data_IF_614766259896
#
_entry.id   IF_614766259896
#
_cell.length_a   1.000
_cell.length_b   1.000
_cell.length_c   1.000
_cell.angle_alpha   90.00
_cell.angle_beta   90.00
_cell.angle_gamma   90.00
#
_symmetry.space_group_name_H-M   'P 1'
#
loop_
_entity.id
_entity.type
_entity.pdbx_description
1 polymer ?
#
# COMPACT_ATOMS: atom_id res chain seq x y z
N UNK A 1 7.17 0.07 24.91
CA UNK A 1 8.04 1.35 24.00
C UNK A 1 6.66 1.39 22.62
N UNK A 2 6.61 3.05 22.67
CA UNK A 2 5.84 3.50 21.82
C UNK A 2 5.88 3.40 20.20
N UNK A 3 5.28 2.91 19.55
CA UNK A 3 5.15 2.69 18.34
C UNK A 3 4.41 4.11 17.60
N UNK A 4 4.91 4.70 16.48
CA UNK A 4 3.89 5.93 16.00
C UNK A 4 4.26 5.19 14.18
N UNK A 5 2.71 5.46 13.67
CA UNK A 5 2.60 5.06 12.91
C UNK A 5 2.49 6.47 11.83
N UNK A 6 2.91 6.74 10.24
CA UNK A 6 2.55 7.80 10.43
C UNK A 6 1.56 7.29 9.28
N UNK A 7 0.92 8.74 8.03
CA UNK A 7 -0.23 8.53 7.47
C UNK A 7 -1.41 7.40 7.87
N UNK A 8 -1.43 7.40 9.55
CA UNK A 8 -2.50 6.75 9.79
C UNK A 8 -4.04 6.94 9.63
N UNK A 9 -3.81 8.35 9.04
CA UNK A 9 -5.30 8.64 8.37
C UNK A 9 -5.87 8.29 7.63
N UNK A 10 -4.65 7.59 6.58
CA UNK A 10 -4.81 7.36 5.25
C UNK A 10 -5.68 5.57 4.97
N UNK A 11 -5.88 4.99 4.06
CA UNK A 11 -6.38 3.68 3.31
C UNK A 11 -5.82 2.41 4.69
N UNK A 12 -4.37 2.60 4.10
CA UNK A 12 -3.80 1.36 4.83
C UNK A 12 -3.49 1.61 6.83
N UNK A 13 -3.24 3.18 6.73
CA UNK A 13 -2.71 3.47 8.36
C UNK A 13 -3.96 3.35 9.47
N UNK A 14 -5.16 3.47 8.79
CA UNK A 14 -6.38 2.96 9.39
C UNK A 14 -5.99 1.55 10.63
N UNK A 15 -6.49 0.98 9.09
CA UNK A 15 -6.16 -0.61 9.19
C UNK A 15 -5.20 -1.10 9.87
N UNK A 16 -3.90 -0.23 10.18
CA UNK A 16 -3.14 -0.80 11.01
C UNK A 16 -3.25 -0.21 12.26
N UNK A 17 -3.66 0.91 12.09
CA UNK A 17 -4.01 1.22 13.86
C UNK A 17 -5.19 0.48 14.54
N UNK A 18 -6.14 -0.17 13.37
CA UNK A 18 -7.25 -1.13 14.12
C UNK A 18 -7.20 -2.33 14.73
N UNK A 19 -5.68 -2.67 13.83
CA UNK A 19 -4.68 -4.36 13.89
C UNK A 19 -4.13 -4.32 15.03
N UNK A 20 -3.30 -3.20 15.01
CA UNK A 20 -2.35 -2.49 16.67
C UNK A 20 -3.28 -2.98 17.58
N UNK A 21 -4.65 -1.88 17.75
CA UNK A 21 -5.51 -1.99 18.79
C UNK A 21 -6.01 -3.61 19.07
N UNK A 22 -6.19 -3.93 18.43
CA UNK A 22 -6.95 -5.17 18.32
C UNK A 22 -5.62 -6.41 19.28
N UNK A 23 -4.91 -6.45 18.36
CA UNK A 23 -3.47 -7.46 18.87
C UNK A 23 -2.62 -7.29 19.55
N UNK A 24 -2.48 -6.02 19.81
CA UNK A 24 -1.72 -5.43 21.15
C UNK A 24 -2.35 -3.96 21.94
N UNK A 25 -3.21 -4.25 22.58
CA UNK A 25 -4.03 -3.25 22.92
C UNK A 25 -3.27 -2.59 23.89
N UNK A 26 -1.97 -3.28 24.35
CA UNK A 26 -1.31 -2.77 25.80
C UNK A 26 -0.06 -1.55 25.28
N UNK A 27 0.03 -1.92 23.82
CA UNK A 27 1.36 -0.56 22.87
C UNK A 27 0.66 0.28 22.97
N UNK A 28 1.79 1.43 23.69
CA UNK A 28 1.35 2.88 23.13
C UNK A 28 1.57 3.00 22.07
N UNK A 29 0.83 3.66 21.21
CA UNK A 29 0.42 4.18 19.72
C UNK A 29 0.23 5.72 19.77
N UNK A 30 0.43 6.10 18.09
CA UNK A 30 0.87 7.57 18.20
C UNK A 30 0.19 7.62 16.90
N UNK A 31 -0.31 8.63 16.17
CA UNK A 31 -0.78 8.56 15.19
C UNK A 31 0.51 9.77 14.23
N UNK A 32 0.83 10.09 13.67
CA UNK A 32 2.03 11.06 12.78
C UNK A 32 0.76 10.99 11.59
N UNK A 33 0.31 12.30 11.25
CA UNK A 33 -0.64 12.83 10.62
C UNK A 33 -0.71 14.49 10.08
N UNK A 34 -0.67 15.33 9.44
CA UNK A 34 -0.92 16.13 8.62
C UNK A 34 -1.81 17.18 9.57
N UNK A 35 -2.97 16.27 10.11
CA UNK A 35 -3.76 17.01 11.07
C UNK A 35 -4.62 16.32 11.91
N UNK A 36 -4.09 16.44 13.02
CA UNK A 36 -4.22 15.97 14.54
C UNK A 36 -5.64 15.87 14.49
N UNK A 37 -6.37 16.87 13.82
CA UNK A 37 -8.14 16.72 13.75
C UNK A 37 -8.82 15.75 13.38
N UNK A 38 -8.45 15.64 12.22
CA UNK A 38 -8.68 14.41 11.33
C UNK A 38 -8.76 12.97 11.80
N UNK A 39 -8.11 12.57 12.78
CA UNK A 39 -7.39 11.31 13.31
C UNK A 39 -8.20 11.18 14.62
N UNK A 40 -9.03 12.04 15.50
CA UNK A 40 -9.91 11.82 16.50
C UNK A 40 -10.50 10.61 16.78
N UNK A 41 -11.16 10.24 15.16
CA UNK A 41 -11.34 9.06 14.64
C UNK A 41 -10.80 7.77 14.87
N UNK A 42 -9.66 7.83 15.12
CA UNK A 42 -9.11 6.81 15.26
C UNK A 42 -8.71 6.22 16.51
N UNK A 43 -8.51 7.14 18.09
CA UNK A 43 -9.23 6.76 19.29
C UNK A 43 -7.40 6.62 19.97
N UNK A 44 -6.72 7.36 19.36
CA UNK A 44 -5.09 7.01 19.93
C UNK A 44 -4.95 8.66 20.00
N UNK A 45 -3.62 9.00 20.44
CA UNK A 45 -2.79 10.00 20.47
C UNK A 45 -2.45 10.40 18.74
N UNK A 46 -2.83 11.89 18.62
CA UNK A 46 -2.35 12.08 17.45
C UNK A 46 -1.21 13.05 17.56
N UNK A 47 -0.19 13.70 16.94
CA UNK A 47 0.69 14.80 16.43
C UNK A 47 1.16 14.85 15.24
N UNK A 48 0.75 16.45 15.15
CA UNK A 48 1.02 17.18 13.60
C UNK A 48 2.58 16.42 13.24
N UNK A 49 2.73 15.52 11.86
CA UNK A 49 3.84 15.43 11.18
C UNK A 49 3.45 15.08 9.76
N UNK A 50 4.06 16.11 9.07
CA UNK A 50 4.20 16.62 7.81
C UNK A 50 5.26 16.02 6.77
N UNK A 51 5.19 15.06 6.15
CA UNK A 51 6.64 15.09 5.47
C UNK A 51 7.21 16.27 4.68
N UNK A 52 5.99 17.01 4.05
CA UNK A 52 6.77 18.18 3.03
C UNK A 52 8.01 19.40 4.31
N UNK A 53 7.20 19.30 5.88
CA UNK A 53 7.58 20.24 6.77
C UNK A 53 8.69 19.77 7.51
N UNK A 54 9.96 19.56 7.06
CA UNK A 54 10.47 19.22 8.74
C UNK A 54 10.63 19.56 9.78
N UNK A 55 10.50 20.67 10.14
CA UNK A 55 10.04 21.15 11.25
C UNK A 55 9.36 20.65 11.91
N UNK A 56 8.02 20.14 12.06
CA UNK A 56 6.85 19.28 12.22
C UNK A 56 7.57 17.68 13.02
N UNK A 57 8.29 17.08 12.29
CA UNK A 57 9.01 15.83 12.18
C UNK A 57 9.49 15.44 13.95
N UNK A 58 10.47 15.84 14.08
CA UNK A 58 11.71 15.75 15.00
C UNK A 58 10.65 16.26 16.13
N UNK A 59 9.91 16.77 16.63
CA UNK A 59 9.44 17.01 17.91
C UNK A 59 8.20 15.82 17.77
N UNK A 60 7.36 15.53 16.53
CA UNK A 60 6.23 14.09 16.56
C UNK A 60 6.82 13.35 16.94
N UNK A 61 8.19 12.74 16.65
CA UNK A 61 8.78 11.76 16.65
C UNK A 61 9.69 11.58 18.04
N UNK A 62 9.37 12.32 18.84
CA UNK A 62 10.17 12.54 20.44
C UNK A 62 9.82 11.39 21.10
N UNK A 63 10.15 10.12 21.81
CA UNK A 63 10.13 9.34 22.74
C UNK A 63 8.90 8.30 22.13
N UNK A 64 9.18 8.10 20.53
CA UNK A 64 8.83 7.12 19.67
C UNK A 64 10.24 5.65 19.60
N UNK A 65 9.91 4.80 19.79
CA UNK A 65 11.05 3.62 20.23
C UNK A 65 10.71 3.18 18.38
N UNK A 66 9.47 2.69 17.75
CA UNK A 66 9.11 1.93 16.92
C UNK A 66 8.57 2.91 15.66
N UNK A 67 9.18 3.29 14.40
CA UNK A 67 8.44 4.38 13.54
C UNK A 67 7.83 3.04 12.26
N UNK A 68 6.71 2.83 12.19
CA UNK A 68 5.73 2.51 10.37
C UNK A 68 5.68 3.67 9.92
N UNK A 69 6.96 4.15 8.94
CA UNK A 69 7.01 5.12 7.64
C UNK A 69 5.69 4.14 6.73
N UNK A 70 4.98 4.78 6.51
CA UNK A 70 3.93 4.79 5.52
C UNK A 70 4.11 5.64 4.09
N UNK A 71 4.30 4.50 3.26
CA UNK A 71 5.11 5.14 1.68
C UNK A 71 4.21 6.67 1.76
N UNK A 72 4.62 7.87 1.10
CA UNK A 72 3.93 8.91 0.79
C UNK A 72 3.26 8.52 -0.88
N UNK A 73 1.90 9.24 -0.88
CA UNK A 73 1.46 9.41 -2.40
C UNK A 73 1.68 10.03 -3.40
N UNK A 74 2.41 11.17 -2.81
CA UNK A 74 3.05 11.74 -3.52
C UNK A 74 4.11 11.69 -4.54
N UNK A 75 4.06 10.75 -5.43
CA UNK A 75 4.51 10.98 -6.88
C UNK A 75 5.51 11.71 -7.15
N UNK A 76 6.83 11.60 -7.41
CA UNK A 76 8.23 12.88 -7.45
C UNK A 76 8.56 13.40 -6.34
N UNK A 77 7.42 13.19 -5.48
CA UNK A 77 7.57 14.51 -3.80
C UNK A 77 8.42 12.88 -2.82
N UNK A 78 7.90 11.89 -2.56
CA UNK A 78 8.24 10.58 -1.53
C UNK A 78 9.89 10.30 -1.66
N UNK A 79 10.73 10.49 -2.70
CA UNK A 79 12.05 10.33 -1.93
C UNK A 79 12.67 11.66 -0.42
N UNK A 80 12.21 12.69 -1.29
CA UNK A 80 12.54 14.13 -0.48
C UNK A 80 11.91 13.87 0.56
N UNK A 81 10.15 13.95 0.77
CA UNK A 81 9.53 13.15 1.66
C UNK A 81 10.06 12.50 2.80
N UNK A 82 10.17 11.14 1.89
CA UNK A 82 11.06 9.90 3.18
C UNK A 82 11.79 10.59 3.59
N UNK A 83 13.21 10.91 2.78
CA UNK A 83 14.54 11.59 3.67
C UNK A 83 14.19 12.52 4.92
N UNK A 84 13.21 13.86 4.88
CA UNK A 84 13.08 14.60 5.91
C UNK A 84 12.92 13.46 6.52
N UNK A 85 11.64 12.30 6.88
CA UNK A 85 11.08 11.38 8.10
C UNK A 85 12.61 10.71 8.78
N UNK A 86 13.12 10.11 7.79
CA UNK A 86 14.82 9.09 7.94
C UNK A 86 15.53 10.21 8.60
N UNK A 87 15.69 11.28 8.38
CA UNK A 87 16.60 12.36 8.92
C UNK A 87 16.26 12.64 10.42
N UNK A 88 14.85 13.33 10.67
CA UNK A 88 13.96 13.22 11.93
C UNK A 88 14.10 12.01 12.71
N UNK A 89 13.88 11.31 12.76
CA UNK A 89 13.92 9.82 12.87
C UNK A 89 14.87 9.41 13.62
N UNK A 90 16.21 9.87 12.97
CA UNK A 90 17.38 9.79 13.69
C UNK A 90 17.95 10.71 14.61
N UNK A 91 17.67 11.64 14.11
CA UNK A 91 17.43 12.75 15.39
C UNK A 91 16.98 12.72 16.72
N UNK A 92 15.48 12.42 16.44
CA UNK A 92 14.80 11.83 17.69
C UNK A 92 15.48 10.51 18.59
N UNK A 93 15.56 9.49 17.72
CA UNK A 93 16.84 8.69 18.41
C UNK A 93 15.65 7.46 18.45
N UNK A 94 14.86 7.02 16.88
CA UNK A 94 14.29 6.10 17.03
C UNK A 94 14.73 4.83 16.94
N UNK A 95 14.57 3.88 17.40
CA UNK A 95 15.38 2.47 17.37
C UNK A 95 15.01 1.85 16.55
N UNK A 96 13.78 2.11 15.64
CA UNK A 96 13.59 0.84 14.53
C UNK A 96 12.74 1.99 13.46
N UNK A 97 12.97 1.30 12.18
CA UNK A 97 11.96 1.79 11.15
C UNK A 97 11.33 0.69 10.16
N UNK A 98 10.00 0.42 10.57
CA UNK A 98 9.39 -0.44 9.82
C UNK A 98 8.61 0.13 8.39
N UNK A 99 9.07 -0.01 6.91
CA UNK A 99 8.83 1.02 5.79
C UNK A 99 8.14 0.23 5.09
N UNK A 100 6.81 0.77 4.30
CA UNK A 100 5.98 -0.14 3.51
C UNK A 100 6.80 0.64 1.69
N UNK A 101 7.24 -0.34 1.51
CA UNK A 101 8.01 -0.17 0.26
C UNK A 101 7.11 -1.31 -1.34
N UNK A 102 7.83 -1.20 -1.89
CA UNK A 102 7.39 -1.57 -3.41
C UNK A 102 7.69 -3.29 -3.77
N UNK A 103 6.68 -4.15 -4.09
CA UNK A 103 7.21 -5.33 -4.51
C UNK A 103 8.26 -5.49 -5.78
N UNK A 104 9.33 -6.03 -5.39
CA UNK A 104 10.23 -6.40 -6.05
C UNK A 104 11.21 -5.04 -6.16
N UNK A 105 10.98 -4.17 -5.69
CA UNK A 105 11.43 -2.86 -5.77
C UNK A 105 12.92 -3.00 -6.70
N UNK A 106 13.66 -3.64 -6.58
CA UNK A 106 15.13 -3.88 -6.69
C UNK A 106 15.32 -3.79 -9.05
N UNK A 107 13.85 -4.48 -9.22
CA UNK A 107 13.79 -5.04 -10.45
C UNK A 107 12.22 -4.79 -11.07
N UNK A 108 11.39 -3.89 -10.67
CA UNK A 108 10.13 -3.91 -10.84
C UNK A 108 10.12 -3.13 -11.74
N UNK A 109 9.55 -2.66 -13.27
CA UNK A 109 9.48 -1.44 -14.36
C UNK A 109 8.34 -0.88 -13.65
N UNK A 110 7.75 -0.96 -12.66
CA UNK A 110 6.50 0.34 -12.28
C UNK A 110 7.53 1.42 -11.90
N UNK A 111 7.12 2.29 -12.79
CA UNK A 111 7.28 3.87 -12.48
C UNK A 111 7.50 4.33 -10.87
N UNK A 112 6.46 3.60 -10.12
CA UNK A 112 7.06 4.11 -8.41
C UNK A 112 8.73 3.41 -7.99
N UNK A 113 8.78 2.45 -8.73
CA UNK A 113 9.77 2.14 -8.39
C UNK A 113 11.03 2.53 -7.71
N UNK A 114 11.99 3.57 -8.42
CA UNK A 114 13.46 4.52 -8.64
C UNK A 114 12.81 5.48 -7.17
N UNK A 115 11.52 5.61 -6.98
CA UNK A 115 11.54 6.07 -5.62
C UNK A 115 11.17 5.61 -4.12
N UNK A 116 10.94 3.91 -4.25
CA UNK A 116 10.55 3.15 -3.06
C UNK A 116 12.78 3.18 -3.23
N UNK A 117 13.29 2.22 -4.11
CA UNK A 117 14.68 1.78 -4.07
C UNK A 117 15.17 2.82 -3.33
N UNK A 118 14.99 4.40 -3.73
CA UNK A 118 16.15 5.39 -2.94
C UNK A 118 15.88 5.67 -1.59
N UNK A 119 14.15 5.36 -1.42
CA UNK A 119 13.99 5.51 0.10
C UNK A 119 14.76 4.01 1.13
N UNK A 120 14.67 2.65 0.15
CA UNK A 120 15.48 1.70 0.74
C UNK A 120 17.22 2.28 1.09
N UNK A 121 17.32 2.80 -0.23
CA UNK A 121 18.71 3.13 -0.07
C UNK A 121 19.32 3.66 1.69
N UNK A 122 18.18 4.87 1.82
CA UNK A 122 18.57 5.99 2.59
C UNK A 122 18.27 5.53 3.83
N UNK A 123 17.75 4.36 4.24
CA UNK A 123 17.27 3.27 5.36
C UNK A 123 18.28 2.47 5.68
N UNK A 124 19.09 1.95 4.82
CA UNK A 124 20.12 1.10 4.57
C UNK A 124 21.65 2.25 5.29
N UNK A 125 21.36 3.23 4.93
CA UNK A 125 22.71 4.52 5.34
C UNK A 125 22.36 5.33 6.73
N UNK A 126 21.22 5.21 6.77
CA UNK A 126 20.71 5.88 8.27
C UNK A 126 21.27 5.44 10.23
N UNK A 127 21.55 4.18 9.71
CA UNK A 127 22.46 3.03 10.64
C UNK A 127 21.29 3.05 11.83
N UNK A 128 19.71 2.99 11.25
CA UNK A 128 18.95 2.40 12.56
C UNK A 128 18.26 1.30 11.80
N UNK A 129 18.17 0.11 12.66
CA UNK A 129 17.42 -0.97 12.40
C UNK A 129 16.23 -0.82 11.70
N UNK A 130 16.33 -1.47 10.27
CA UNK A 130 15.10 -1.17 9.77
C UNK A 130 14.24 -2.58 9.31
N UNK A 131 13.13 -2.68 8.87
CA UNK A 131 12.53 -4.13 8.14
C UNK A 131 11.52 -3.39 6.63
N UNK A 132 12.06 -3.91 5.60
CA UNK A 132 11.48 -3.38 4.62
C UNK A 132 10.05 -4.57 4.07
N UNK A 133 8.86 -4.01 3.93
CA UNK A 133 7.57 -4.34 3.88
C UNK A 133 7.72 -3.80 2.08
N UNK A 134 7.68 -4.57 0.95
CA UNK A 134 7.53 -4.41 0.11
C UNK A 134 6.33 -4.74 -0.62
N UNK A 135 4.91 -4.13 -0.67
CA UNK A 135 3.69 -4.62 -0.73
C UNK A 135 3.64 -4.44 -1.84
N UNK A 136 2.89 -5.81 -2.73
CA UNK A 136 2.43 -5.71 -3.84
C UNK A 136 1.13 -5.02 -4.47
N UNK A 137 0.55 -5.30 -4.89
CA UNK A 137 -0.72 -4.64 -5.44
C UNK A 137 -2.57 -4.74 -4.16
N UNK A 138 -2.86 -3.36 -4.21
CA UNK A 138 -4.05 -3.51 -3.82
C UNK A 138 -4.98 -4.01 -4.11
N UNK A 139 -5.79 -5.19 -3.62
CA UNK A 139 -6.94 -5.81 -5.03
C UNK A 139 -7.79 -4.50 -5.28
N UNK A 140 -8.05 -3.30 -4.19
CA UNK A 140 -8.94 -1.96 -3.89
C UNK A 140 -8.66 -1.32 -5.03
N UNK A 141 -7.31 -0.90 -5.58
CA UNK A 141 -6.90 -0.58 -6.45
C UNK A 141 -8.02 -0.94 -8.47
N UNK A 142 -8.19 -2.47 -8.12
CA UNK A 142 -9.12 -2.87 -9.31
C UNK A 142 -10.66 -3.00 -8.46
N UNK A 143 -11.10 -3.39 -7.66
CA UNK A 143 -12.53 -3.31 -6.78
C UNK A 143 -13.14 -1.97 -6.60
N UNK A 144 -12.37 -0.99 -6.64
CA UNK A 144 -12.38 0.40 -6.52
C UNK A 144 -13.49 0.46 -7.91
N UNK A 145 -13.11 -0.06 -9.09
CA UNK A 145 -13.89 0.09 -10.58
C UNK A 145 -15.32 -0.82 -10.28
N UNK A 146 -15.64 -1.80 -9.45
CA UNK A 146 -16.13 -2.48 -9.90
C UNK A 146 -17.75 -2.03 -10.03
N UNK A 147 -18.44 -1.09 -9.40
CA UNK A 147 -19.51 -0.60 -9.62
C UNK A 147 -19.68 0.12 -10.97
N UNK A 148 -18.69 1.00 -11.53
CA UNK A 148 -18.74 1.31 -12.49
C UNK A 148 -18.87 0.11 -13.76
N UNK A 149 -18.02 -1.05 -13.67
CA UNK A 149 -18.37 -2.25 -14.42
C UNK A 149 -19.07 -2.41 -14.79
N UNK A 150 -20.16 -2.59 -13.61
CA UNK A 150 -21.56 -2.94 -13.79
C UNK A 150 -22.56 -2.14 -14.10
N UNK A 151 -22.50 -0.84 -13.67
CA UNK A 151 -23.01 0.21 -14.86
C UNK A 151 -23.09 0.39 -16.53
N UNK A 152 -21.38 0.13 -16.53
CA UNK A 152 -20.87 0.15 -17.89
C UNK A 152 -20.90 -0.75 -18.64
N UNK A 153 -20.90 -1.94 -18.01
CA UNK A 153 -21.28 -3.17 -19.14
C UNK A 153 -19.88 -3.92 -19.42
N UNK A 154 -18.59 -3.53 -18.97
CA UNK A 154 -17.81 -3.84 -19.00
C UNK A 154 -16.60 -3.65 -18.20
N UNK A 155 -15.28 -4.59 -17.66
CA UNK A 155 -13.98 -4.00 -16.99
C UNK A 155 -13.34 -3.45 -17.92
N UNK A 156 -12.70 -2.50 -18.18
CA UNK A 156 -11.50 -2.13 -18.60
C UNK A 156 -10.19 -1.95 -17.91
N UNK A 157 -9.30 -1.88 -18.72
CA UNK A 157 -7.54 -1.55 -18.50
C UNK A 157 -6.75 -2.59 -19.55
N UNK A 158 -5.51 -2.22 -19.20
CA UNK A 158 -4.55 -2.69 -20.13
C UNK A 158 -3.37 -3.38 -19.83
N UNK A 159 -3.95 -4.63 -18.64
CA UNK A 159 -3.21 -5.35 -18.26
C UNK A 159 -2.83 -6.66 -19.23
N UNK A 160 -3.89 -6.95 -19.76
CA UNK A 160 -3.99 -7.97 -21.15
C UNK A 160 -4.15 -8.93 -20.44
N UNK A 161 -3.14 -10.13 -20.61
CA UNK A 161 -3.02 -11.57 -19.92
C UNK A 161 -2.33 -11.67 -18.35
N UNK A 162 -1.82 -10.15 -17.88
CA UNK A 162 -0.44 -10.68 -16.70
C UNK A 162 -1.87 -10.98 -15.36
N UNK A 163 -0.61 -11.50 -15.04
CA UNK A 163 -1.13 -11.83 -13.55
C UNK A 163 -0.69 -11.41 -12.20
N UNK A 164 -1.90 -11.24 -11.78
CA UNK A 164 -1.64 -10.15 -10.77
C UNK A 164 -2.38 -11.07 -9.31
N UNK A 165 -1.05 -10.75 -8.17
CA UNK A 165 -0.67 -11.38 -6.79
C UNK A 165 -1.89 -10.49 -5.66
N UNK A 166 -2.15 -9.87 -5.90
CA UNK A 166 -3.09 -8.39 -4.87
C UNK A 166 -3.46 -9.11 -4.11
N UNK A 167 -3.43 -8.00 -2.90
CA UNK A 167 -3.77 -8.67 -1.41
C UNK A 167 -4.78 -7.65 -0.77
N UNK A 168 -5.69 -7.47 -0.41
CA UNK A 168 -6.65 -6.24 0.29
C UNK A 168 -5.61 -5.70 1.12
N UNK A 169 -5.71 -4.50 1.23
CA UNK A 169 -5.20 -3.38 2.36
C UNK A 169 -5.07 -4.15 3.78
N UNK A 170 -6.23 -5.00 4.49
CA UNK A 170 -6.43 -5.37 5.65
C UNK A 170 -5.04 -6.41 5.75
N UNK A 171 -5.14 -7.34 4.45
CA UNK A 171 -3.68 -8.36 5.00
C UNK A 171 -2.39 -7.30 5.07
N UNK A 172 -2.17 -6.23 4.23
CA UNK A 172 -0.94 -5.76 4.53
C UNK A 172 -0.79 -5.17 5.99
N UNK A 173 -1.95 -4.71 6.23
CA UNK A 173 -2.21 -3.97 7.29
C UNK A 173 -1.61 -5.22 8.62
N UNK A 174 -2.95 -6.18 8.80
CA UNK A 174 -2.27 -7.36 9.41
C UNK A 174 -0.46 -7.77 9.32
N UNK A 175 -0.28 -7.83 8.55
CA UNK A 175 1.23 -8.36 8.24
C UNK A 175 2.14 -6.70 8.72
N UNK A 176 1.81 -5.57 8.86
CA UNK A 176 2.77 -4.53 9.04
C UNK A 176 2.46 -4.51 10.73
N UNK A 177 1.12 -5.14 11.09
CA UNK A 177 0.54 -5.17 12.56
C UNK A 177 1.95 -6.31 13.25
N UNK A 178 2.33 -7.03 12.31
CA UNK A 178 3.17 -8.67 13.01
C UNK A 178 4.21 -8.04 13.45
N UNK A 179 4.82 -7.79 12.26
CA UNK A 179 6.09 -6.98 12.12
C UNK A 179 6.54 -6.09 12.93
N UNK A 180 5.50 -5.10 13.31
CA UNK A 180 5.46 -4.19 14.64
C UNK A 180 5.27 -4.76 15.80
N UNK A 181 4.89 -6.06 16.26
CA UNK A 181 4.51 -6.66 17.60
C UNK A 181 4.99 -7.72 17.71
N UNK A 182 6.15 -8.08 17.08
CA UNK A 182 7.14 -9.30 17.60
C UNK A 182 8.78 -9.20 16.83
N UNK A 183 9.30 -9.79 17.60
CA UNK A 183 10.78 -9.76 17.69
C UNK A 183 11.15 -10.62 16.37
N UNK A 184 12.60 -10.46 15.91
CA UNK A 184 13.23 -11.09 14.52
C UNK A 184 13.42 -10.80 13.10
N UNK A 185 12.52 -9.37 12.79
CA UNK A 185 12.46 -8.75 11.73
C UNK A 185 13.29 -8.01 11.18
N UNK A 186 14.52 -7.71 12.37
CA UNK A 186 15.14 -6.43 11.88
C UNK A 186 16.18 -6.65 10.91
N UNK A 187 16.17 -5.88 9.65
CA UNK A 187 16.83 -6.28 8.99
C UNK A 187 16.41 -6.95 7.78
N UNK A 188 15.18 -7.51 8.14
CA UNK A 188 14.52 -8.48 7.13
C UNK A 188 13.95 -7.54 5.54
N UNK A 189 13.93 -8.52 4.32
CA UNK A 189 12.60 -7.51 4.02
C UNK A 189 11.85 -8.99 3.38
N UNK A 190 10.56 -8.22 3.22
CA UNK A 190 9.71 -9.36 2.60
C UNK A 190 8.85 -8.81 1.58
N UNK A 191 8.95 -9.68 0.42
CA UNK A 191 8.02 -9.63 -0.71
C UNK A 191 6.46 -10.01 -0.36
N UNK A 192 5.82 -9.19 -0.05
CA UNK A 192 4.26 -9.37 0.42
C UNK A 192 3.61 -9.02 -0.96
N UNK A 193 2.69 -10.46 -1.37
CA UNK A 193 1.20 -10.46 -2.24
C UNK A 193 0.15 -11.55 -2.09
N UNK A 194 -0.39 -11.27 -2.71
CA UNK A 194 -1.58 -12.18 -2.60
C UNK A 194 -1.37 -13.97 -3.15
N UNK A 195 -1.91 -14.76 -2.16
CA UNK A 195 -1.80 -15.99 -2.41
C UNK A 195 -2.12 -16.42 -3.75
N UNK A 196 -3.37 -15.84 -4.13
CA UNK A 196 -3.83 -15.74 -5.82
C UNK A 196 -3.20 -15.19 -6.48
N UNK A 197 -3.28 -15.91 -7.78
CA UNK A 197 -2.47 -14.85 -9.11
C UNK A 197 -3.95 -14.80 -9.87
N UNK A 198 -4.72 -13.65 -10.39
CA UNK A 198 -5.58 -13.79 -11.58
C UNK A 198 -5.18 -12.84 -12.49
N UNK A 199 -6.13 -12.84 -13.82
CA UNK A 199 -5.91 -11.72 -14.92
C UNK A 199 -7.22 -10.76 -14.23
N UNK A 200 -7.16 -9.79 -15.19
CA UNK A 200 -8.34 -8.99 -15.05
C UNK A 200 -9.73 -9.31 -16.12
N UNK A 201 -9.21 -10.63 -16.57
CA UNK A 201 -10.27 -11.76 -17.52
C UNK A 201 -10.95 -12.04 -16.00
N UNK A 202 -10.35 -12.78 -15.66
CA UNK A 202 -10.22 -13.72 -14.61
C UNK A 202 -11.22 -12.65 -13.15
N UNK A 203 -10.82 -11.57 -13.61
CA UNK A 203 -11.77 -10.35 -12.19
C UNK A 203 -12.98 -10.31 -12.81
N UNK A 204 -12.75 -9.85 -14.10
CA UNK A 204 -14.40 -9.53 -15.01
C UNK A 204 -15.25 -10.65 -15.25
N UNK A 205 -14.74 -12.21 -14.87
CA UNK A 205 -15.66 -13.46 -15.14
C UNK A 205 -16.45 -13.37 -13.67
N UNK A 206 -14.99 -12.95 -12.56
CA UNK A 206 -15.94 -13.40 -11.38
C UNK A 206 -16.65 -11.92 -11.17
N UNK A 207 -16.70 -10.50 -11.50
CA UNK A 207 -18.02 -9.64 -11.43
C UNK A 207 -19.04 -10.26 -12.24
N UNK A 208 -18.65 -11.02 -12.92
CA UNK A 208 -19.94 -11.51 -13.73
C UNK A 208 -20.89 -12.61 -12.97
N UNK A 209 -20.15 -13.51 -12.45
CA UNK A 209 -20.95 -14.22 -11.82
C UNK A 209 -22.02 -13.98 -10.52
N UNK A 210 -20.88 -12.94 -10.15
CA UNK A 210 -21.62 -12.26 -8.45
C UNK A 210 -22.62 -11.61 -8.78
N UNK A 211 -22.45 -11.03 -9.99
CA UNK A 211 -23.24 -9.82 -10.21
C UNK A 211 -24.84 -10.31 -10.81
N UNK A 212 -24.69 -11.38 -11.20
CA UNK A 212 -25.30 -11.56 -12.47
C UNK A 212 -25.42 -11.21 -14.08
N UNK A 213 -24.55 -10.45 -14.23
CA UNK A 213 -24.76 -9.63 -15.32
C UNK A 213 -23.69 -10.01 -16.66
N UNK A 214 -23.84 -9.79 -17.86
CA UNK A 214 -22.26 -10.35 -18.75
C UNK A 214 -21.57 -8.89 -18.67
N UNK A 215 -20.30 -8.94 -17.90
CA UNK A 215 -19.48 -8.15 -17.62
C UNK A 215 -17.77 -8.43 -17.93
N UNK A 216 -17.76 -8.43 -19.48
CA UNK A 216 -16.12 -8.85 -20.32
C UNK A 216 -15.16 -7.95 -19.62
N UNK A 217 -13.61 -8.48 -19.79
CA UNK A 217 -12.73 -7.26 -19.58
C UNK A 217 -12.38 -7.25 -21.23
N UNK A 218 -12.45 -5.74 -21.47
CA UNK A 218 -12.23 -5.13 -22.51
C UNK A 218 -10.58 -4.58 -22.54
N UNK A 219 -9.84 -5.26 -23.45
CA UNK A 219 -7.95 -4.77 -22.56
C UNK A 219 -8.02 -3.75 -23.85
N UNK A 220 -7.15 -2.41 -23.33
CA UNK A 220 -7.62 -1.29 -24.23
C UNK A 220 -5.92 -1.05 -24.42
N UNK A 221 -5.27 0.08 -25.32
CA UNK A 221 -4.57 0.80 -25.69
C UNK A 221 -3.91 1.29 -24.37
N UNK A 222 -2.77 1.23 -24.31
CA UNK A 222 -2.33 2.38 -22.67
C UNK A 222 -3.00 3.23 -22.79
N UNK A 223 -2.52 4.12 -24.33
CA UNK A 223 -2.94 5.57 -24.65
C UNK A 223 -4.84 5.74 -24.13
N UNK A 224 -5.86 4.48 -24.97
CA UNK A 224 -6.66 4.85 -25.05
C UNK A 224 -7.63 4.38 -23.74
N UNK A 225 -6.95 3.47 -22.64
CA UNK A 225 -7.23 3.29 -21.04
C UNK A 225 -6.66 4.85 -20.11
N UNK A 226 -5.84 5.22 -20.50
CA UNK A 226 -5.60 6.86 -20.60
C UNK A 226 -6.56 7.77 -20.18
N UNK A 227 -6.99 7.73 -21.89
CA UNK A 227 -8.18 9.00 -22.64
C UNK A 227 -9.68 8.76 -21.89
N UNK A 228 -9.68 7.26 -21.89
CA UNK A 228 -11.08 6.97 -20.93
C UNK A 228 -11.22 6.89 -19.78
N UNK A 229 -9.92 7.09 -18.73
CA UNK A 229 -9.56 7.35 -17.26
C UNK A 229 -9.78 9.15 -17.07
N UNK A 230 -9.31 9.63 -17.93
CA UNK A 230 -9.37 11.26 -17.98
C UNK A 230 -10.79 11.24 -18.31
N UNK A 231 -11.39 11.09 -19.43
CA UNK A 231 -13.22 11.19 -19.73
C UNK A 231 -13.91 10.82 -18.66
N UNK A 232 -13.45 9.55 -17.29
CA UNK A 232 -14.05 10.03 -16.16
C UNK A 232 -13.71 11.10 -15.28
N UNK A 233 -13.31 11.51 -15.46
CA UNK A 233 -12.73 13.02 -14.26
C UNK A 233 -11.30 12.58 -13.63
N UNK A 234 -10.40 11.57 -14.20
CA UNK A 234 -9.10 11.45 -13.86
C UNK A 234 -8.68 12.80 -13.75
N UNK A 235 -7.07 13.02 -13.37
CA UNK A 235 -6.19 13.89 -13.53
C UNK A 235 -5.58 13.39 -14.71
N UNK A 236 -4.63 13.78 -15.83
CA UNK A 236 -4.46 13.18 -17.20
C UNK A 236 -2.83 12.31 -16.55
N UNK A 237 -2.35 13.12 -15.74
CA UNK A 237 -0.80 12.63 -15.29
C UNK A 237 -1.26 11.37 -14.36
N UNK A 238 -2.59 11.16 -13.48
CA UNK A 238 -2.56 10.02 -12.98
C UNK A 238 -3.64 8.85 -13.83
N UNK A 239 -4.32 9.30 -14.81
CA UNK A 239 -5.17 8.34 -15.79
C UNK A 239 -3.65 7.46 -16.50
N UNK A 240 -3.02 8.82 -17.09
CA UNK A 240 -1.56 7.98 -17.80
C UNK A 240 -0.67 6.92 -16.76
N UNK A 241 -0.87 7.35 -15.30
CA UNK A 241 0.08 6.25 -14.61
C UNK A 241 -0.59 4.82 -14.74
N UNK A 242 -1.90 5.18 -14.27
CA UNK A 242 -2.88 3.98 -14.16
C UNK A 242 -2.83 2.96 -14.98
N UNK A 243 -2.94 3.28 -16.39
CA UNK A 243 -2.44 2.73 -17.52
C UNK A 243 -1.19 2.27 -17.73
N UNK A 244 -0.13 2.92 -17.48
CA UNK A 244 1.59 2.68 -17.67
C UNK A 244 1.13 1.51 -16.48
N UNK A 245 0.66 1.25 -15.06
CA UNK A 245 0.85 0.37 -14.28
C UNK A 245 0.18 -1.19 -14.70
N UNK A 246 -0.44 -0.53 -15.63
CA UNK A 246 -1.15 -1.94 -15.80
C UNK A 246 -0.79 -2.66 -17.07
N UNK A 247 0.21 -1.61 -18.13
CA UNK A 247 1.08 -2.23 -19.11
C UNK A 247 2.12 -2.72 -18.42
N UNK A 248 2.38 -2.65 -17.45
CA UNK A 248 4.00 -3.43 -16.48
C UNK A 248 3.27 -4.32 -15.75
N UNK A 249 2.32 -4.94 -15.62
CA UNK A 249 1.31 -5.83 -14.62
C UNK A 249 1.33 -6.80 -16.05
N UNK A 250 1.03 -6.55 -17.40
CA UNK A 250 1.38 -7.47 -18.88
C UNK A 250 1.92 -8.38 -18.33
N UNK A 251 3.38 -7.32 -17.93
CA UNK A 251 4.57 -7.84 -18.51
C UNK A 251 4.96 -8.21 -16.82
N UNK A 252 3.92 -8.82 -16.16
CA UNK A 252 4.59 -9.64 -14.72
C UNK A 252 4.84 -9.03 -13.36
N UNK A 253 5.00 -7.39 -13.64
CA UNK A 253 5.47 -6.52 -12.64
C UNK A 253 4.99 -7.17 -11.07
N UNK A 254 3.55 -6.94 -10.87
CA UNK A 254 2.52 -7.53 -10.19
C UNK A 254 2.41 -9.13 -9.39
N UNK A 255 3.28 -10.04 -10.23
CA UNK A 255 3.02 -11.86 -9.92
C UNK A 255 4.23 -11.51 -9.34
N UNK A 256 4.09 -12.25 -8.11
CA UNK A 256 4.48 -13.19 -7.22
C UNK A 256 4.09 -14.33 -6.30
N UNK A 257 4.51 -15.54 -6.12
CA UNK A 257 4.03 -17.04 -5.85
C UNK A 257 5.05 -17.11 -4.08
N UNK A 258 5.77 -16.18 -4.05
CA UNK A 258 6.47 -17.02 -2.60
C UNK A 258 5.36 -16.96 -0.99
N UNK A 259 4.28 -16.67 -1.71
CA UNK A 259 3.26 -16.66 -0.35
C UNK A 259 3.85 -16.35 1.01
N UNK A 260 4.87 -15.10 1.04
CA UNK A 260 5.15 -14.62 2.16
C UNK A 260 4.45 -13.70 3.33
N UNK A 261 3.60 -13.20 2.56
CA UNK A 261 2.03 -12.46 3.25
C UNK A 261 1.65 -13.53 3.90
N UNK A 262 1.00 -14.28 3.14
CA UNK A 262 -0.06 -15.33 4.08
C UNK A 262 0.90 -16.49 5.22
N UNK A 263 2.27 -16.42 5.27
CA UNK A 263 3.11 -16.85 5.78
C UNK A 263 3.17 -15.98 7.22
N UNK A 264 3.45 -14.60 6.79
CA UNK A 264 3.74 -13.52 7.87
C UNK A 264 2.39 -13.21 8.83
N UNK A 265 1.17 -13.54 8.21
CA UNK A 265 -0.09 -13.13 9.24
C UNK A 265 -1.13 -14.53 9.19
N UNK A 266 0.02 -15.73 9.20
CA UNK A 266 -0.43 -16.89 9.89
C UNK A 266 -1.59 -17.69 8.84
N UNK A 267 -2.09 -17.02 8.14
CA UNK A 267 -3.34 -17.43 7.52
C UNK A 267 -3.88 -17.21 5.65
N UNK A 268 -4.14 -17.78 5.31
CA UNK A 268 -4.25 -17.37 3.08
C UNK A 268 -4.38 -15.90 3.24
N UNK A 269 -4.57 -15.44 2.04
CA UNK A 269 -4.72 -14.21 2.13
C UNK A 269 -6.06 -13.84 1.59
N UNK A 270 -6.67 -12.81 1.71
CA UNK A 270 -8.28 -12.68 1.59
C UNK A 270 -8.49 -12.68 0.11
N UNK A 271 -9.29 -14.04 -0.38
CA UNK A 271 -9.59 -14.00 -1.78
C UNK A 271 -10.08 -12.78 -2.53
N UNK A 272 -9.91 -13.04 -3.82
CA UNK A 272 -10.66 -12.55 -4.74
C UNK A 272 -12.30 -11.95 -4.59
N UNK A 273 -13.13 -13.52 -4.75
CA UNK A 273 -14.25 -13.44 -4.70
C UNK A 273 -15.16 -12.49 -3.35
N UNK A 274 -14.36 -12.17 -2.41
CA UNK A 274 -14.55 -12.05 -1.14
C UNK A 274 -14.62 -10.37 -1.20
N UNK A 275 -13.62 -9.77 -1.98
CA UNK A 275 -13.75 -8.37 -2.36
C UNK A 275 -14.49 -7.85 -2.85
N UNK A 276 -14.55 -8.88 -4.44
CA UNK A 276 -15.86 -8.39 -5.48
C UNK A 276 -16.69 -8.68 -4.38
N UNK A 277 -17.49 -9.41 -3.38
CA UNK A 277 -18.64 -9.60 -2.96
C UNK A 277 -18.73 -7.77 -1.99
N UNK A 278 -17.87 -7.70 -1.12
CA UNK A 278 -18.01 -6.06 -0.80
C UNK A 278 -18.11 -5.14 -1.69
N UNK A 279 -17.33 -5.30 -2.77
CA UNK A 279 -17.49 -4.11 -4.11
C UNK A 279 -19.04 -4.13 -4.47
N UNK A 280 -19.58 -5.65 -4.68
CA UNK A 280 -20.70 -5.01 -5.09
C UNK A 280 -22.04 -4.84 -4.54
N UNK A 281 -21.88 -4.69 -2.83
CA UNK A 281 -22.56 -4.28 -1.61
C UNK A 281 -23.36 -5.45 -1.18
#
# INVERSE_FOLDING_TARGET
MTIAITGATGQLGRLVVAQLRAKAPSKPLVALVRSPAKAAVLGIPAREADYARPETLVGALAGIATLLLISSSEVGQRAIQHRNVIQAAKQAGVKRIVYTSLLHADTSPLSLAPEHRETESMLKAAGIPFTLLRNGWYTENYTGSVAGAVAGGAFIGSAGEGRISSATRADYAEAAAVVLTSAGHDGKTYELAGDEAYTLTDLAAEISRQSGKSIPYKNLPEADYAATLAGFGLPVGLAQAIAGWDVSASKGALFDDSRQLSKLIGRPTTPLATTVTAALG
#
